data_IF_390776904879
#
_entry.id   IF_390776904879
#
_cell.length_a   1.000
_cell.length_b   1.000
_cell.length_c   1.000
_cell.angle_alpha   90.00
_cell.angle_beta   90.00
_cell.angle_gamma   90.00
#
_symmetry.space_group_name_H-M   'P 1'
#
loop_
_entity.id
_entity.type
_entity.pdbx_description
1 polymer ?
#
# COMPACT_ATOMS: atom_id res chain seq x y z
N UNK A 1 -19.09 -12.43 -1.47
CA UNK A 1 -19.16 -11.10 -1.71
C UNK A 1 -18.20 -10.47 -0.53
N UNK A 2 -16.93 -10.46 -1.68
CA UNK A 2 -15.59 -9.95 -0.50
C UNK A 2 -15.82 -8.27 -0.13
N UNK A 3 -15.15 -8.14 0.85
CA UNK A 3 -14.96 -6.77 1.39
C UNK A 3 -13.59 -6.60 1.24
N UNK A 4 -12.95 -5.72 0.15
CA UNK A 4 -11.66 -5.10 0.34
C UNK A 4 -11.29 -4.14 1.51
N UNK A 5 -10.31 -3.85 2.35
CA UNK A 5 -9.84 -2.75 2.55
C UNK A 5 -8.69 -2.31 2.49
N UNK A 6 -8.62 -1.27 1.73
CA UNK A 6 -7.13 -0.90 1.34
C UNK A 6 -6.39 0.14 1.67
N UNK A 7 -5.21 -0.02 2.07
CA UNK A 7 -3.91 1.04 2.81
C UNK A 7 -4.58 1.10 4.05
N UNK A 8 -5.19 0.21 4.84
CA UNK A 8 -5.90 0.54 6.17
C UNK A 8 -4.05 1.21 7.26
N UNK A 9 -4.71 2.35 7.80
CA UNK A 9 -4.09 2.69 8.70
C UNK A 9 -3.20 4.01 8.37
N UNK A 10 -3.60 4.26 6.70
CA UNK A 10 -2.93 5.34 6.03
C UNK A 10 -2.52 6.66 6.75
N UNK A 11 -3.50 6.78 7.20
CA UNK A 11 -3.97 8.17 7.56
C UNK A 11 -2.93 8.25 9.33
N UNK A 12 -2.25 9.14 9.70
CA UNK A 12 -1.48 9.56 11.01
C UNK A 12 -2.60 9.57 12.11
N UNK A 13 -3.93 10.24 12.39
CA UNK A 13 -4.89 10.47 13.19
C UNK A 13 -6.19 9.67 12.93
N UNK A 14 -6.68 9.10 13.90
CA UNK A 14 -8.00 8.27 13.90
C UNK A 14 -8.61 9.23 14.31
N UNK A 15 -9.84 8.99 13.94
CA UNK A 15 -11.13 9.53 14.93
C UNK A 15 -11.09 8.48 16.22
N UNK A 16 -11.88 9.07 17.24
CA UNK A 16 -11.89 8.08 18.15
C UNK A 16 -12.65 6.78 18.52
N UNK A 17 -13.48 6.94 17.43
CA UNK A 17 -14.46 5.81 17.11
C UNK A 17 -13.86 4.83 16.42
N UNK A 18 -12.36 5.08 15.82
CA UNK A 18 -12.36 4.35 14.54
C UNK A 18 -11.82 2.90 15.03
N UNK A 19 -11.68 2.89 15.94
CA UNK A 19 -11.59 1.38 16.79
C UNK A 19 -13.09 0.70 16.84
N UNK A 20 -13.91 0.93 17.63
CA UNK A 20 -15.14 0.88 17.44
C UNK A 20 -16.07 0.44 15.96
N UNK A 21 -15.94 1.07 15.10
CA UNK A 21 -16.07 1.03 14.05
C UNK A 21 -15.73 -0.28 13.25
N UNK A 22 -14.63 -0.15 13.41
CA UNK A 22 -13.31 -1.04 12.70
C UNK A 22 -14.27 -2.53 12.77
N UNK A 23 -13.76 -2.69 14.41
CA UNK A 23 -14.10 -3.75 15.41
C UNK A 23 -16.04 -4.60 14.58
N UNK A 24 -16.46 -3.74 15.24
CA UNK A 24 -18.05 -4.26 14.46
C UNK A 24 -18.23 -4.40 13.28
N UNK A 25 -17.58 -3.62 11.58
CA UNK A 25 -17.64 -3.97 10.83
C UNK A 25 -16.84 -5.81 10.63
N UNK A 26 -15.85 -6.04 11.12
CA UNK A 26 -15.26 -7.72 11.49
C UNK A 26 -15.75 -8.14 12.00
N UNK A 27 -16.24 -7.78 12.76
CA UNK A 27 -17.56 -8.74 13.82
C UNK A 27 -18.60 -9.19 13.07
N UNK A 28 -19.34 -8.44 12.23
CA UNK A 28 -20.26 -8.46 11.36
C UNK A 28 -20.29 -9.35 10.69
N UNK A 29 -19.10 -9.33 9.69
CA UNK A 29 -18.22 -10.19 8.60
C UNK A 29 -17.92 -11.79 9.10
N UNK A 30 -17.04 -11.59 10.14
CA UNK A 30 -16.95 -13.04 10.66
C UNK A 30 -17.97 -14.04 11.35
N UNK A 31 -19.07 -13.14 11.69
CA UNK A 31 -20.48 -13.93 12.36
C UNK A 31 -21.00 -14.41 10.97
N UNK A 32 -21.13 -13.73 9.68
CA UNK A 32 -21.59 -13.78 8.71
C UNK A 32 -20.60 -15.15 7.86
N UNK A 33 -19.43 -15.06 8.39
CA UNK A 33 -18.55 -16.07 7.19
C UNK A 33 -18.18 -15.42 6.25
N UNK A 34 -18.21 -14.24 5.56
CA UNK A 34 -18.04 -13.82 4.83
C UNK A 34 -16.35 -13.12 4.55
N UNK A 35 -15.79 -13.61 3.41
CA UNK A 35 -13.98 -13.06 2.57
C UNK A 35 -14.35 -11.78 3.03
N UNK A 36 -12.89 -11.31 3.69
CA UNK A 36 -12.34 -10.11 3.94
C UNK A 36 -10.56 -9.83 3.67
N UNK A 37 -10.49 -9.00 2.88
CA UNK A 37 -9.36 -8.84 2.46
C UNK A 37 -9.01 -7.53 3.09
N UNK A 38 -8.02 -7.61 3.69
CA UNK A 38 -7.15 -5.96 3.98
C UNK A 38 -5.64 -6.06 3.58
N UNK A 39 -5.44 -4.77 3.12
CA UNK A 39 -3.87 -4.17 3.16
C UNK A 39 -3.53 -3.44 4.04
N UNK A 40 -2.33 -3.28 4.70
CA UNK A 40 -2.11 -2.04 5.16
C UNK A 40 -0.32 -2.03 5.11
N UNK A 41 0.29 -0.87 5.13
CA UNK A 41 1.72 -0.53 5.04
C UNK A 41 2.17 -0.56 6.48
N UNK A 42 1.43 -1.08 7.81
CA UNK A 42 1.60 -0.85 8.96
C UNK A 42 1.45 -2.12 9.56
N UNK A 43 2.49 -2.51 10.45
CA UNK A 43 3.34 -3.65 11.45
C UNK A 43 1.58 -4.38 12.21
N UNK A 44 1.61 -5.32 12.15
CA UNK A 44 0.33 -5.54 13.04
C UNK A 44 0.05 -5.23 14.31
N UNK A 45 1.31 -5.24 15.08
CA UNK A 45 1.75 -5.17 16.22
C UNK A 45 1.77 -3.74 16.71
N UNK A 46 1.62 -2.07 15.39
CA UNK A 46 1.24 -1.14 15.41
C UNK A 46 -0.37 -0.57 16.32
N UNK A 47 -0.82 -1.72 15.51
CA UNK A 47 -2.34 -1.50 15.10
C UNK A 47 -2.79 -0.98 16.42
N UNK A 48 -2.52 -1.50 18.02
CA UNK A 48 -3.10 -1.29 19.04
C UNK A 48 -2.70 0.52 19.53
N UNK A 49 -1.57 0.64 19.01
CA UNK A 49 -1.36 2.27 18.93
C UNK A 49 -1.78 3.19 18.35
N UNK A 50 -2.45 2.42 16.53
CA UNK A 50 -2.88 3.50 15.79
C UNK A 50 -4.38 3.45 15.90
N UNK A 51 -5.30 2.61 16.52
CA UNK A 51 -6.24 2.54 16.45
C UNK A 51 -6.78 3.06 18.03
N UNK A 52 -5.90 3.33 19.36
CA UNK A 52 -5.65 3.92 20.29
C UNK A 52 -6.10 3.15 21.65
N UNK A 53 -6.51 1.93 20.99
CA UNK A 53 -7.41 0.97 21.78
C UNK A 53 -6.92 -0.39 21.66
N UNK A 54 -6.23 -1.25 22.66
CA UNK A 54 -5.23 -2.33 22.52
C UNK A 54 -6.18 -3.80 22.49
N UNK A 55 -7.16 -3.77 23.60
CA UNK A 55 -8.40 -4.35 23.78
C UNK A 55 -9.04 -4.54 22.47
N UNK A 56 -9.63 -3.89 21.59
CA UNK A 56 -10.29 -3.40 20.18
C UNK A 56 -9.07 -4.28 19.37
N UNK A 57 -8.01 -4.03 19.10
CA UNK A 57 -7.27 -4.26 18.13
C UNK A 57 -6.40 -5.74 18.00
N UNK A 58 -6.69 -5.97 19.45
CA UNK A 58 -6.46 -7.73 19.77
C UNK A 58 -7.18 -8.72 19.40
N UNK A 59 -9.04 -8.33 19.63
CA UNK A 59 -10.16 -8.21 18.95
C UNK A 59 -9.83 -8.48 17.80
N UNK A 60 -10.18 -7.14 16.37
CA UNK A 60 -9.86 -7.35 15.46
C UNK A 60 -8.81 -8.68 14.81
N UNK A 61 -7.79 -8.27 15.38
CA UNK A 61 -6.55 -9.52 15.05
C UNK A 61 -7.27 -11.16 15.40
N UNK A 62 -7.70 -10.93 16.64
CA UNK A 62 -8.07 -12.29 16.41
C UNK A 62 -9.17 -12.77 16.02
N UNK A 63 -10.13 -12.14 15.13
CA UNK A 63 -11.20 -12.27 14.25
C UNK A 63 -10.47 -12.13 12.79
N UNK A 64 -9.53 -11.77 12.47
CA UNK A 64 -8.88 -12.02 11.33
C UNK A 64 -8.46 -13.09 11.12
N UNK A 65 -7.29 -13.69 12.14
CA UNK A 65 -6.38 -14.12 12.11
C UNK A 65 -6.83 -15.80 12.47
N UNK A 66 -7.72 -16.16 12.84
CA UNK A 66 -8.92 -17.30 12.93
C UNK A 66 -9.30 -17.85 12.00
N UNK A 67 -9.20 -17.48 10.67
CA UNK A 67 -9.69 -17.95 9.40
C UNK A 67 -8.77 -17.47 8.22
N UNK A 68 -7.93 -16.81 8.80
CA UNK A 68 -7.44 -15.73 7.52
C UNK A 68 -5.51 -16.03 7.29
N UNK A 69 -4.89 -15.21 6.58
CA UNK A 69 -3.68 -15.58 6.47
C UNK A 69 -3.02 -14.19 6.24
N UNK A 70 -1.86 -14.31 7.34
CA UNK A 70 -1.30 -13.04 7.18
C UNK A 70 0.41 -13.06 6.51
N UNK A 71 -0.29 -12.01 4.99
CA UNK A 71 0.67 -12.27 4.30
C UNK A 71 1.51 -11.16 4.37
N UNK A 72 3.04 -11.35 4.56
CA UNK A 72 4.06 -10.59 4.84
C UNK A 72 4.79 -10.00 3.66
N UNK A 73 4.92 -8.64 2.90
CA UNK A 73 5.49 -8.10 1.55
C UNK A 73 6.62 -7.14 1.91
N UNK A 74 8.30 -8.13 1.85
CA UNK A 74 9.42 -7.40 1.76
C UNK A 74 9.87 -7.03 0.10
N UNK A 75 10.70 -5.87 0.31
CA UNK A 75 11.35 -5.49 -0.92
C UNK A 75 11.24 -4.16 -0.96
N UNK A 76 11.69 -3.54 -2.55
CA UNK A 76 11.43 -2.24 -2.94
C UNK A 76 10.22 -2.20 -3.55
N UNK A 77 9.93 -0.60 -3.59
CA UNK A 77 8.69 -0.24 -4.14
C UNK A 77 8.58 -0.56 -6.17
N UNK A 78 7.60 -0.87 -6.43
CA UNK A 78 7.84 -0.93 -7.68
C UNK A 78 7.40 0.02 -8.57
N UNK A 79 6.65 0.82 -7.99
CA UNK A 79 6.36 1.97 -8.53
C UNK A 79 8.17 2.93 -8.59
N UNK A 80 8.97 3.14 -7.83
CA UNK A 80 9.91 3.02 -7.66
C UNK A 80 11.35 2.59 -9.04
N UNK A 81 11.06 1.35 -9.41
CA UNK A 81 11.54 0.81 -9.96
C UNK A 81 11.36 1.26 -11.39
N UNK A 82 10.02 1.47 -11.70
CA UNK A 82 9.50 1.90 -12.80
C UNK A 82 9.83 3.55 -12.84
N UNK A 83 9.94 4.33 -11.95
CA UNK A 83 10.02 5.77 -11.78
C UNK A 83 11.18 5.67 -12.55
N UNK A 84 12.28 5.05 -12.01
CA UNK A 84 13.93 4.83 -12.52
C UNK A 84 13.91 4.73 -13.91
N UNK A 85 13.20 3.87 -14.56
CA UNK A 85 13.14 3.24 -15.79
C UNK A 85 12.80 4.07 -16.74
N UNK A 86 11.83 5.25 -16.95
CA UNK A 86 10.97 6.10 -17.11
C UNK A 86 12.36 7.31 -17.50
N UNK A 87 12.80 7.77 -16.17
CA UNK A 87 14.00 8.48 -16.11
C UNK A 87 15.29 8.11 -17.20
N UNK A 88 15.50 6.94 -16.88
CA UNK A 88 16.57 6.07 -17.66
C UNK A 88 15.95 6.69 -19.43
N UNK A 89 15.33 5.87 -19.84
CA UNK A 89 14.90 6.00 -20.98
C UNK A 89 14.44 7.39 -21.72
N UNK A 90 14.13 8.49 -20.69
CA UNK A 90 13.99 9.91 -21.22
C UNK A 90 15.69 10.77 -21.30
N UNK A 91 16.57 10.44 -20.33
CA UNK A 91 18.10 10.68 -20.71
C UNK A 91 18.66 10.36 -21.91
N UNK A 92 18.01 9.36 -22.58
CA UNK A 92 18.80 8.27 -23.79
C UNK A 92 18.28 9.36 -24.78
N UNK A 93 16.77 9.12 -24.85
CA UNK A 93 16.28 9.99 -26.20
C UNK A 93 17.02 11.31 -26.09
N UNK A 94 16.86 12.05 -25.28
CA UNK A 94 17.43 13.74 -24.94
C UNK A 94 18.96 13.29 -25.65
N UNK A 95 19.49 12.26 -25.27
CA UNK A 95 20.90 12.53 -25.81
C UNK A 95 21.07 11.94 -27.24
N UNK A 96 20.17 11.11 -27.31
CA UNK A 96 19.93 11.17 -28.53
C UNK A 96 19.87 11.96 -29.88
N UNK A 97 18.85 12.69 -29.44
CA UNK A 97 18.38 14.03 -30.24
C UNK A 97 19.13 15.23 -30.46
N UNK A 98 20.36 15.18 -29.18
CA UNK A 98 21.34 15.71 -29.21
C UNK A 98 22.30 15.55 -29.75
N UNK A 99 22.70 14.21 -29.80
CA UNK A 99 23.39 13.88 -31.18
C UNK A 99 23.63 13.95 -32.21
N UNK A 100 22.00 13.59 -33.00
CA UNK A 100 21.43 13.99 -34.32
C UNK A 100 21.45 15.44 -34.77
N UNK A 101 21.66 16.00 -33.71
CA UNK A 101 21.41 17.53 -34.21
C UNK A 101 22.98 17.87 -34.01
N UNK A 102 23.68 18.00 -33.81
CA UNK A 102 25.07 18.23 -34.07
C UNK A 102 26.08 17.53 -34.98
N UNK A 103 25.84 16.37 -35.25
CA UNK A 103 26.20 15.70 -36.52
C UNK A 103 25.04 16.57 -38.04
N UNK A 104 23.74 16.27 -37.79
CA UNK A 104 23.26 17.52 -38.96
C UNK A 104 23.72 18.76 -38.92
N UNK A 105 24.37 19.81 -38.11
CA UNK A 105 25.20 21.09 -37.82
C UNK A 105 26.46 20.93 -38.45
N UNK A 106 27.05 19.58 -38.53
CA UNK A 106 28.33 19.74 -38.73
C UNK A 106 28.24 19.57 -40.47
N UNK A 107 27.32 18.81 -41.19
CA UNK A 107 26.95 18.60 -42.49
C UNK A 107 27.11 19.42 -43.51
N UNK A 108 26.30 20.70 -42.69
CA UNK A 108 25.71 21.99 -43.32
C UNK A 108 27.02 23.28 -43.51
N UNK A 109 28.07 22.71 -43.40
CA UNK A 109 29.27 23.41 -43.47
C UNK A 109 30.46 22.63 -44.60
#
# INVERSE_FOLDING_TARGET
MLLIIDDLFLRKKMPEQAADDLLEIILNRYSAKKSTLLTSNRLVEDWGKLLRDNTASSAILDRLLHHGHLLKFEGKSYRLKEAASRISQSKQKKQDEKGKNMDLSKEDL
#
